data_IF_423404416603
#
_entry.id   IF_423404416603
#
_cell.length_a   1.000
_cell.length_b   1.000
_cell.length_c   1.000
_cell.angle_alpha   90.00
_cell.angle_beta   90.00
_cell.angle_gamma   90.00
#
_symmetry.space_group_name_H-M   'P 1'
#
loop_
_entity.id
_entity.type
_entity.pdbx_description
1 polymer ?
#
# COMPACT_ATOMS: atom_id res chain seq x y z
N UNK A 1 -17.64 -43.87 -8.67
CA UNK A 1 -16.09 -43.39 -8.57
C UNK A 1 -16.17 -42.31 -9.58
N UNK A 2 -17.50 -41.79 -10.41
CA UNK A 2 -17.33 -41.03 -11.30
C UNK A 2 -17.94 -39.86 -10.95
N UNK A 3 -18.40 -39.65 -10.36
CA UNK A 3 -18.86 -38.51 -9.53
C UNK A 3 -18.11 -37.86 -8.15
N UNK A 4 -17.03 -38.66 -7.55
CA UNK A 4 -16.38 -38.08 -6.57
C UNK A 4 -15.38 -37.55 -7.62
N UNK A 5 -14.54 -37.76 -9.26
CA UNK A 5 -13.65 -37.17 -9.34
C UNK A 5 -14.06 -35.57 -10.42
N UNK A 6 -15.62 -35.66 -10.10
CA UNK A 6 -16.30 -34.11 -10.61
C UNK A 6 -16.21 -33.18 -9.45
N UNK A 7 -16.33 -33.71 -8.55
CA UNK A 7 -17.38 -32.81 -7.21
C UNK A 7 -15.67 -32.28 -6.16
N UNK A 8 -14.62 -32.90 -6.64
CA UNK A 8 -13.42 -32.72 -6.27
C UNK A 8 -13.04 -31.11 -6.38
N UNK A 9 -12.83 -31.03 -8.02
CA UNK A 9 -12.49 -29.49 -8.37
C UNK A 9 -13.72 -28.99 -7.91
N UNK A 10 -14.74 -29.36 -8.14
CA UNK A 10 -15.49 -27.85 -7.32
C UNK A 10 -15.32 -27.52 -5.61
N UNK A 11 -15.33 -28.57 -5.19
CA UNK A 11 -15.10 -28.42 -3.15
C UNK A 11 -13.39 -27.56 -3.08
N UNK A 12 -12.84 -27.86 -4.07
CA UNK A 12 -11.63 -27.30 -3.71
C UNK A 12 -11.77 -25.56 -4.34
N UNK A 13 -12.28 -25.09 -5.44
CA UNK A 13 -12.72 -24.02 -6.03
C UNK A 13 -14.10 -23.04 -4.97
N UNK A 14 -14.92 -23.95 -4.24
CA UNK A 14 -15.59 -23.29 -3.08
C UNK A 14 -14.71 -23.05 -2.06
N UNK A 15 -13.97 -24.24 -1.74
CA UNK A 15 -13.01 -23.70 -0.68
C UNK A 15 -11.74 -22.01 -0.78
N UNK A 16 -11.57 -22.50 -1.59
CA UNK A 16 -10.07 -21.32 -2.24
C UNK A 16 -11.11 -19.89 -2.37
N UNK A 17 -12.22 -19.88 -2.31
CA UNK A 17 -13.50 -18.71 -2.57
C UNK A 17 -13.46 -17.92 -1.15
N UNK A 18 -14.08 -19.42 -0.34
CA UNK A 18 -14.11 -18.93 1.34
C UNK A 18 -13.26 -18.16 1.81
N UNK A 19 -11.93 -19.11 1.28
CA UNK A 19 -10.32 -18.52 2.29
C UNK A 19 -10.33 -17.47 1.94
N UNK A 20 -10.47 -16.93 0.45
CA UNK A 20 -10.18 -15.44 -0.15
C UNK A 20 -11.01 -14.50 0.79
N UNK A 21 -12.70 -14.67 0.78
CA UNK A 21 -13.77 -13.62 1.72
C UNK A 21 -12.46 -13.75 2.87
N UNK A 22 -12.19 -14.40 3.56
CA UNK A 22 -12.08 -14.77 4.98
C UNK A 22 -10.80 -13.63 5.08
N UNK A 23 -10.00 -13.90 4.21
CA UNK A 23 -8.57 -13.27 4.37
C UNK A 23 -8.97 -11.94 4.26
N UNK A 24 -9.60 -11.53 3.35
CA UNK A 24 -10.55 -9.77 3.26
C UNK A 24 -10.93 -9.22 4.29
N UNK A 25 -11.79 -10.19 5.19
CA UNK A 25 -12.16 -9.64 6.40
C UNK A 25 -11.28 -9.65 7.03
N UNK A 26 -10.49 -10.42 7.72
CA UNK A 26 -9.59 -10.48 8.42
C UNK A 26 -8.28 -9.60 8.20
N UNK A 27 -8.09 -9.24 7.03
CA UNK A 27 -7.13 -7.88 6.83
C UNK A 27 -7.48 -6.56 7.34
N UNK A 28 -8.67 -6.77 7.49
CA UNK A 28 -9.52 -5.05 7.76
C UNK A 28 -10.03 -4.18 6.81
N UNK A 29 -10.17 -4.84 5.61
CA UNK A 29 -10.85 -4.42 4.38
C UNK A 29 -12.19 -4.28 4.38
N UNK A 30 -13.09 -4.65 5.30
CA UNK A 30 -14.39 -4.04 6.05
C UNK A 30 -14.60 -3.14 6.79
N UNK A 31 -13.31 -2.23 7.57
CA UNK A 31 -13.40 -1.61 8.45
C UNK A 31 -12.86 -0.34 7.92
N UNK A 32 -13.47 0.76 7.54
CA UNK A 32 -13.48 1.91 6.29
C UNK A 32 -11.52 2.60 7.24
N UNK A 33 -11.36 2.44 7.77
CA UNK A 33 -10.60 2.82 8.59
C UNK A 33 -10.40 4.11 9.42
N UNK A 34 -9.87 4.23 10.62
CA UNK A 34 -10.32 5.25 11.37
C UNK A 34 -9.19 6.22 11.65
N UNK A 35 -9.54 7.93 11.77
CA UNK A 35 -8.52 8.54 12.47
C UNK A 35 -8.47 8.45 14.01
N UNK A 36 -7.35 7.56 14.60
CA UNK A 36 -7.09 7.76 16.20
C UNK A 36 -5.67 8.85 16.13
N UNK A 37 -6.31 9.72 17.36
CA UNK A 37 -5.44 10.92 17.64
C UNK A 37 -4.09 10.14 18.54
N UNK A 38 -2.80 10.60 17.86
CA UNK A 38 -1.55 9.87 18.22
C UNK A 38 -1.45 11.25 20.10
N UNK A 39 0.15 10.73 20.59
CA UNK A 39 0.27 11.31 21.64
C UNK A 39 0.50 12.62 21.41
N UNK A 40 1.42 13.00 20.68
CA UNK A 40 1.91 14.08 19.52
C UNK A 40 0.93 15.11 18.90
N UNK A 41 -0.27 14.87 19.28
CA UNK A 41 -1.50 15.73 18.90
C UNK A 41 -1.68 15.57 17.64
N UNK A 42 -1.03 14.93 16.63
CA UNK A 42 -1.48 14.21 15.36
C UNK A 42 -1.96 13.35 15.16
N UNK A 43 -3.01 12.97 13.88
CA UNK A 43 -3.63 12.15 13.98
C UNK A 43 -3.09 11.09 12.96
N UNK A 44 -3.46 9.85 13.16
CA UNK A 44 -3.10 8.26 12.52
C UNK A 44 -4.33 8.29 11.94
N UNK A 45 -4.70 7.51 10.93
CA UNK A 45 -5.12 6.56 9.72
C UNK A 45 -5.01 4.72 10.26
N UNK A 46 -5.60 4.42 11.18
CA UNK A 46 -5.31 2.95 11.60
C UNK A 46 -6.47 2.49 11.22
N UNK A 47 -6.12 1.15 10.28
CA UNK A 47 -7.12 0.13 9.56
C UNK A 47 -7.13 0.27 8.57
N UNK A 48 -8.22 0.22 7.70
CA UNK A 48 -8.85 0.42 6.27
C UNK A 48 -7.63 -0.03 5.41
N UNK A 49 -8.42 -1.07 4.24
CA UNK A 49 -7.16 -0.92 2.74
C UNK A 49 -7.59 -0.27 2.34
N UNK A 50 -6.56 0.88 2.24
CA UNK A 50 -6.27 2.16 1.69
C UNK A 50 -5.95 1.89 0.53
N UNK A 51 -6.64 2.71 -1.16
CA UNK A 51 -6.11 2.38 -2.20
C UNK A 51 -5.20 3.22 -2.40
N UNK A 52 -3.89 3.02 -2.81
CA UNK A 52 -3.27 4.05 -2.99
C UNK A 52 -3.01 5.71 -3.68
N UNK A 53 -4.70 5.76 -4.25
CA UNK A 53 -4.74 7.11 -5.08
C UNK A 53 -5.59 7.87 -3.92
N UNK A 54 -5.77 7.25 -2.41
CA UNK A 54 -6.34 7.70 -1.33
C UNK A 54 -5.51 8.18 -0.56
N UNK A 55 -3.72 7.75 -0.36
CA UNK A 55 -2.97 8.63 0.55
C UNK A 55 -2.53 10.04 -0.13
N UNK A 56 -3.26 11.02 0.68
CA UNK A 56 -2.53 12.41 0.46
C UNK A 56 -0.54 12.33 1.06
N UNK A 57 -0.14 12.11 -0.06
CA UNK A 57 1.51 12.70 -0.14
C UNK A 57 1.39 13.58 -0.64
N UNK A 58 2.25 14.52 0.78
CA UNK A 58 2.75 15.77 0.71
C UNK A 58 3.73 15.94 -1.29
N UNK A 59 3.78 16.73 -1.88
CA UNK A 59 4.55 17.04 -2.67
C UNK A 59 6.19 17.28 -1.84
N UNK A 60 6.83 16.59 -2.90
CA UNK A 60 7.81 16.14 -2.98
C UNK A 60 8.81 17.42 -2.10
N UNK A 61 10.15 17.53 -1.35
CA UNK A 61 10.30 18.25 -1.01
C UNK A 61 11.22 18.58 -2.02
N UNK A 62 11.56 20.37 -2.19
CA UNK A 62 12.19 20.98 -2.94
C UNK A 62 13.72 20.04 -3.08
N UNK A 63 14.56 19.83 -4.41
CA UNK A 63 15.58 19.36 -3.71
C UNK A 63 16.69 20.32 -3.79
N UNK A 64 17.57 20.13 -3.21
CA UNK A 64 19.12 20.88 -2.98
C UNK A 64 19.05 22.05 -3.90
N UNK A 65 19.65 22.48 -4.09
CA UNK A 65 20.01 23.56 -5.15
C UNK A 65 21.63 23.15 -5.45
N UNK A 66 21.62 22.80 -7.07
CA UNK A 66 23.52 22.05 -7.17
C UNK A 66 24.34 23.39 -6.56
N UNK A 67 25.57 22.68 -6.56
CA UNK A 67 26.42 23.42 -5.92
C UNK A 67 27.23 24.16 -6.93
N UNK A 68 27.58 25.71 -6.62
CA UNK A 68 27.27 26.75 -7.94
C UNK A 68 28.62 26.15 -8.80
N UNK A 69 28.68 26.08 -10.15
CA UNK A 69 29.79 25.30 -10.84
C UNK A 69 31.14 26.19 -10.78
N UNK A 70 32.01 26.11 -10.33
CA UNK A 70 33.38 26.31 -11.02
C UNK A 70 33.68 27.55 -11.55
N UNK A 71 34.27 28.88 -11.65
CA UNK A 71 34.60 29.48 -12.42
C UNK A 71 35.50 28.63 -13.73
N UNK A 72 35.49 29.14 -14.84
CA UNK A 72 36.79 27.88 -15.31
C UNK A 72 38.15 28.53 -15.62
N UNK A 73 39.59 27.96 -15.21
CA UNK A 73 40.18 28.48 -14.84
C UNK A 73 41.30 29.02 -15.30
N UNK A 74 41.68 30.02 -16.24
CA UNK A 74 42.10 30.36 -16.79
C UNK A 74 43.76 29.63 -17.20
N UNK A 75 43.83 28.92 -18.39
CA UNK A 75 44.94 28.13 -18.61
C UNK A 75 46.12 29.31 -19.20
N UNK A 76 46.99 29.45 -18.26
CA UNK A 76 48.27 30.08 -18.46
C UNK A 76 49.20 29.36 -19.29
N UNK A 77 49.31 29.65 -20.49
CA UNK A 77 50.37 29.63 -21.79
C UNK A 77 51.35 30.78 -21.16
#
# INVERSE_FOLDING_TARGET
MTRLRTAAPLLAAAGLAALAVVSIRTAGCDDPGRYEALPDGTYALVGGCLEPGDLVVPPPAPLPEPPPVPAPVPSRS
#
